data_IF_600096483947
#
_entry.id   IF_600096483947
#
_cell.length_a   1.000
_cell.length_b   1.000
_cell.length_c   1.000
_cell.angle_alpha   90.00
_cell.angle_beta   90.00
_cell.angle_gamma   90.00
#
_symmetry.space_group_name_H-M   'P 1'
#
loop_
_entity.id
_entity.type
_entity.pdbx_description
1 polymer ?
#
# COMPACT_ATOMS: atom_id res chain seq x y z
N UNK A 1 -5.48 -50.27 -41.55
CA UNK A 1 -5.39 -49.39 -42.19
C UNK A 1 -3.66 -48.72 -40.91
N UNK A 2 -2.69 -48.26 -41.94
CA UNK A 2 -1.96 -47.75 -41.12
C UNK A 2 -2.22 -45.98 -41.41
N UNK A 3 -1.48 -45.28 -40.78
CA UNK A 3 0.32 -44.95 -40.26
C UNK A 3 0.22 -44.63 -39.01
N UNK A 4 1.41 -45.44 -38.67
CA UNK A 4 2.78 -44.92 -37.61
C UNK A 4 3.03 -43.79 -37.93
N UNK A 5 3.95 -42.74 -36.84
CA UNK A 5 4.39 -41.52 -36.20
C UNK A 5 5.79 -42.02 -37.56
N UNK A 6 6.28 -40.59 -38.02
CA UNK A 6 7.27 -40.40 -39.27
C UNK A 6 8.10 -39.60 -37.87
N UNK A 7 9.67 -40.02 -37.99
CA UNK A 7 10.73 -39.43 -37.16
C UNK A 7 11.35 -38.41 -38.40
N UNK A 8 11.45 -37.40 -38.27
CA UNK A 8 12.74 -36.35 -39.20
C UNK A 8 14.21 -36.17 -38.60
N UNK A 9 14.86 -36.80 -39.20
CA UNK A 9 16.22 -37.05 -39.25
C UNK A 9 17.06 -35.91 -39.66
N UNK A 10 18.11 -35.09 -39.01
CA UNK A 10 18.85 -34.20 -38.57
C UNK A 10 19.39 -34.66 -40.23
N UNK A 11 19.28 -33.25 -40.93
CA UNK A 11 20.48 -33.44 -42.25
C UNK A 11 21.24 -32.25 -41.53
N UNK A 12 22.60 -32.36 -40.78
CA UNK A 12 23.64 -32.05 -41.06
C UNK A 12 24.58 -31.81 -42.47
N UNK A 13 24.49 -30.28 -42.49
CA UNK A 13 25.30 -30.00 -44.50
C UNK A 13 26.35 -28.97 -43.73
N UNK A 14 27.54 -29.47 -44.39
CA UNK A 14 29.37 -28.96 -44.03
C UNK A 14 29.73 -29.31 -45.49
N UNK A 15 30.22 -27.96 -45.79
CA UNK A 15 31.47 -27.78 -46.62
C UNK A 15 31.55 -26.88 -47.82
N UNK A 16 31.83 -25.40 -47.14
CA UNK A 16 33.20 -25.48 -47.36
C UNK A 16 33.60 -24.76 -48.82
N UNK A 17 34.17 -23.37 -49.58
CA UNK A 17 35.52 -22.67 -49.94
C UNK A 17 35.14 -21.59 -49.95
N UNK A 18 36.27 -21.01 -49.43
CA UNK A 18 37.52 -20.32 -50.09
C UNK A 18 36.87 -18.73 -50.13
N UNK A 19 37.68 -17.49 -49.52
CA UNK A 19 38.32 -16.37 -50.54
C UNK A 19 38.79 -14.94 -49.82
N UNK A 20 39.53 -14.23 -49.57
CA UNK A 20 39.58 -12.74 -49.35
C UNK A 20 39.63 -12.01 -48.18
N UNK A 21 41.09 -11.44 -47.84
CA UNK A 21 40.83 -10.22 -46.49
C UNK A 21 40.96 -9.20 -47.02
N UNK A 22 39.89 -8.28 -46.26
CA UNK A 22 39.89 -6.75 -46.99
C UNK A 22 39.12 -6.23 -45.93
N UNK A 23 39.57 -5.36 -45.00
CA UNK A 23 39.35 -4.51 -43.61
C UNK A 23 37.73 -3.63 -43.78
N UNK A 24 37.11 -4.63 -42.67
CA UNK A 24 35.76 -3.79 -42.53
C UNK A 24 36.14 -2.70 -41.97
N UNK A 25 36.32 -1.58 -41.79
CA UNK A 25 36.16 -0.34 -41.53
C UNK A 25 34.83 -0.37 -41.28
N UNK A 26 34.57 -0.50 -39.32
CA UNK A 26 33.17 -0.79 -38.58
C UNK A 26 32.56 1.05 -39.45
N UNK A 27 31.57 0.79 -40.38
CA UNK A 27 30.93 1.69 -40.65
C UNK A 27 29.95 1.52 -39.71
N UNK A 28 29.61 2.19 -39.10
CA UNK A 28 28.16 2.54 -37.87
C UNK A 28 27.23 3.51 -38.48
N UNK A 29 26.25 2.23 -38.97
CA UNK A 29 25.14 2.71 -39.41
C UNK A 29 24.81 3.47 -38.59
N UNK A 30 24.59 4.80 -38.74
CA UNK A 30 23.72 5.01 -37.59
C UNK A 30 21.70 4.97 -38.16
N UNK A 31 21.07 4.32 -37.09
CA UNK A 31 19.67 3.94 -37.28
C UNK A 31 18.88 5.32 -37.69
N UNK A 32 19.18 5.57 -38.79
CA UNK A 32 17.76 6.74 -39.02
C UNK A 32 16.83 6.80 -39.04
N UNK A 33 16.51 7.26 -37.56
CA UNK A 33 14.97 7.25 -36.64
C UNK A 33 14.17 7.83 -37.86
N UNK A 34 13.32 6.70 -38.56
CA UNK A 34 11.86 6.63 -39.04
C UNK A 34 11.20 7.49 -38.42
N UNK A 35 10.88 8.82 -38.64
CA UNK A 35 10.16 9.44 -37.70
C UNK A 35 8.64 8.86 -38.56
N UNK A 36 8.24 8.56 -36.90
CA UNK A 36 6.90 7.64 -36.78
C UNK A 36 6.06 8.77 -37.46
N UNK A 37 5.51 8.60 -38.83
CA UNK A 37 4.48 9.02 -39.36
C UNK A 37 3.25 9.12 -38.44
N UNK A 38 2.92 10.42 -37.91
CA UNK A 38 1.48 10.48 -37.37
C UNK A 38 0.29 10.15 -38.17
N UNK A 39 -0.19 8.61 -38.37
CA UNK A 39 -1.16 8.23 -38.74
C UNK A 39 -2.58 8.62 -37.67
N UNK A 40 -3.48 9.46 -38.41
CA UNK A 40 -4.47 9.62 -37.38
C UNK A 40 -5.33 8.17 -37.51
N UNK A 41 -5.74 7.63 -36.10
CA UNK A 41 -6.23 6.54 -35.69
C UNK A 41 -7.27 6.57 -35.82
N UNK A 42 -8.11 6.30 -36.77
CA UNK A 42 -9.52 6.27 -37.53
C UNK A 42 -10.18 5.23 -36.74
N UNK A 43 -9.54 4.37 -35.87
CA UNK A 43 -10.40 3.32 -34.88
C UNK A 43 -11.37 4.22 -33.95
N UNK A 44 -10.91 5.92 -33.76
CA UNK A 44 -11.91 5.82 -32.35
C UNK A 44 -12.71 7.50 -33.41
N UNK A 45 -13.40 7.73 -34.70
CA UNK A 45 -13.74 8.65 -35.52
C UNK A 45 -15.16 9.19 -34.50
N UNK A 46 -15.66 7.77 -33.87
CA UNK A 46 -16.80 8.17 -32.83
C UNK A 46 -16.65 7.04 -31.55
N UNK A 47 -16.82 7.76 -30.37
CA UNK A 47 -16.73 7.35 -28.91
C UNK A 47 -17.69 6.42 -29.20
N UNK A 48 -17.94 5.52 -29.76
CA UNK A 48 -18.30 4.00 -28.94
C UNK A 48 -19.66 3.75 -30.23
N UNK A 49 -20.46 2.75 -29.80
CA UNK A 49 -21.09 1.67 -31.02
C UNK A 49 -22.45 2.53 -31.18
N UNK A 50 -22.54 2.59 -32.16
CA UNK A 50 -24.55 3.02 -32.54
C UNK A 50 -25.35 1.80 -32.49
N UNK A 51 -24.68 0.56 -32.72
CA UNK A 51 -25.73 -0.37 -32.20
C UNK A 51 -25.63 -0.29 -31.16
N UNK A 52 -24.93 -0.58 -29.93
CA UNK A 52 -24.95 -0.50 -28.82
C UNK A 52 -25.26 0.54 -27.93
N UNK A 53 -25.88 1.53 -28.62
CA UNK A 53 -26.75 2.69 -27.84
C UNK A 53 -25.49 3.21 -26.78
N UNK A 54 -24.36 3.10 -26.96
CA UNK A 54 -22.76 3.54 -26.40
C UNK A 54 -22.23 4.62 -26.89
N UNK A 55 -22.54 6.02 -27.05
CA UNK A 55 -22.01 6.78 -27.73
C UNK A 55 -22.27 8.61 -27.06
N UNK A 56 -21.97 9.27 -27.03
CA UNK A 56 -21.88 10.89 -26.52
C UNK A 56 -23.30 10.74 -25.63
N UNK A 57 -24.47 10.43 -26.35
CA UNK A 57 -25.22 10.37 -24.73
C UNK A 57 -24.97 9.86 -23.83
N UNK A 58 -24.51 8.30 -24.11
CA UNK A 58 -24.14 7.50 -22.72
C UNK A 58 -23.32 8.02 -22.01
N UNK A 59 -22.43 8.47 -22.43
CA UNK A 59 -21.09 9.11 -21.85
C UNK A 59 -21.87 10.41 -20.86
N UNK A 60 -22.45 11.42 -21.45
CA UNK A 60 -23.03 12.88 -20.77
C UNK A 60 -24.06 12.28 -19.62
N UNK A 61 -24.85 11.19 -20.11
CA UNK A 61 -25.44 10.51 -18.72
C UNK A 61 -24.66 9.99 -17.81
N UNK A 62 -24.15 9.10 -18.01
CA UNK A 62 -22.32 8.71 -17.17
C UNK A 62 -22.35 9.96 -16.93
N UNK A 63 -21.39 10.90 -16.91
CA UNK A 63 -21.06 12.02 -16.69
C UNK A 63 -22.17 12.79 -15.66
N UNK A 64 -23.13 13.16 -15.79
CA UNK A 64 -24.58 13.07 -15.29
C UNK A 64 -24.51 12.95 -13.96
N UNK A 65 -24.40 11.11 -13.78
CA UNK A 65 -24.82 10.28 -12.83
C UNK A 65 -23.53 10.33 -11.86
N UNK A 66 -22.77 10.53 -12.49
CA UNK A 66 -20.86 11.02 -11.69
C UNK A 66 -21.25 12.07 -10.83
N UNK A 67 -21.46 13.35 -11.37
CA UNK A 67 -21.93 14.11 -10.93
C UNK A 67 -22.59 14.49 -9.79
N UNK A 68 -24.08 13.82 -9.85
CA UNK A 68 -24.81 13.83 -8.74
C UNK A 68 -24.64 12.89 -7.98
N UNK A 69 -23.72 11.87 -8.18
CA UNK A 69 -23.24 10.89 -7.01
C UNK A 69 -22.18 11.58 -6.09
N UNK A 70 -22.00 12.83 -6.88
CA UNK A 70 -20.76 13.63 -6.57
C UNK A 70 -21.26 14.64 -5.34
N UNK A 71 -22.86 14.92 -5.70
CA UNK A 71 -22.92 16.54 -4.82
C UNK A 71 -24.18 15.30 -3.59
N UNK A 72 -24.30 14.25 -3.71
CA UNK A 72 -24.74 13.33 -3.10
C UNK A 72 -23.69 13.41 -1.60
N UNK A 73 -22.51 12.81 -2.20
CA UNK A 73 -21.45 12.67 -1.20
C UNK A 73 -20.85 13.96 -1.16
N UNK A 74 -20.95 14.78 -1.10
CA UNK A 74 -20.91 16.23 -0.65
C UNK A 74 -21.91 16.47 0.27
N UNK A 75 -23.12 16.11 0.21
CA UNK A 75 -24.47 16.47 0.99
C UNK A 75 -24.01 15.54 2.26
N UNK A 76 -23.84 14.47 2.04
CA UNK A 76 -23.89 13.49 3.22
C UNK A 76 -22.36 13.40 3.90
N UNK A 77 -21.74 14.17 3.15
CA UNK A 77 -20.36 14.84 4.10
C UNK A 77 -20.25 15.79 5.06
N UNK A 78 -21.11 17.06 4.60
CA UNK A 78 -21.42 18.04 4.97
C UNK A 78 -22.56 17.71 6.41
N UNK A 79 -23.13 17.07 5.96
CA UNK A 79 -24.29 16.59 7.25
C UNK A 79 -23.28 15.76 8.63
N UNK A 80 -22.45 14.97 8.31
CA UNK A 80 -21.52 14.34 8.85
C UNK A 80 -20.46 15.51 9.99
N UNK A 81 -20.36 16.24 8.97
CA UNK A 81 -19.49 17.83 9.86
C UNK A 81 -20.53 18.30 10.30
N UNK A 82 -21.56 18.46 10.08
CA UNK A 82 -22.71 19.31 10.88
C UNK A 82 -23.15 18.56 11.97
N UNK A 83 -23.42 17.70 12.05
CA UNK A 83 -23.43 16.29 13.12
C UNK A 83 -21.96 16.45 13.43
N UNK A 84 -21.97 17.25 14.13
CA UNK A 84 -20.74 17.80 14.89
C UNK A 84 -20.42 16.44 15.98
N UNK A 85 -19.40 15.75 15.80
CA UNK A 85 -18.93 14.75 16.76
C UNK A 85 -19.38 14.11 18.27
N UNK A 86 -20.62 14.81 18.39
CA UNK A 86 -21.39 14.37 19.62
C UNK A 86 -22.48 13.85 20.10
N UNK A 87 -22.73 13.40 18.91
CA UNK A 87 -23.99 12.42 19.14
C UNK A 87 -23.30 11.32 19.22
N UNK A 88 -23.85 9.70 20.50
CA UNK A 88 -23.15 8.65 20.64
C UNK A 88 -24.21 8.28 19.31
N UNK A 89 -24.01 8.60 18.05
CA UNK A 89 -24.50 7.72 17.14
C UNK A 89 -23.42 7.17 16.45
N UNK A 90 -22.73 5.61 17.42
CA UNK A 90 -21.46 4.89 16.30
C UNK A 90 -21.55 4.83 14.88
N UNK A 91 -20.26 5.46 14.34
CA UNK A 91 -20.06 5.08 12.85
C UNK A 91 -20.40 4.03 12.46
N UNK A 92 -21.36 4.60 10.90
CA UNK A 92 -22.63 3.27 10.79
C UNK A 92 -21.55 2.00 10.46
N UNK A 93 -20.11 2.12 10.17
CA UNK A 93 -19.06 0.87 9.34
C UNK A 93 -18.80 0.34 10.37
N UNK A 94 -18.84 0.66 11.85
CA UNK A 94 -18.44 0.02 13.30
C UNK A 94 -19.46 -0.27 14.09
N UNK A 95 -20.86 -0.54 13.10
CA UNK A 95 -22.28 -1.03 13.59
C UNK A 95 -21.56 -2.68 13.86
N UNK A 96 -21.33 -3.02 12.68
CA UNK A 96 -20.87 -4.50 12.63
C UNK A 96 -20.08 -5.31 14.27
N UNK A 97 -19.25 -4.24 14.94
CA UNK A 97 -18.43 -4.72 15.63
C UNK A 97 -19.30 -4.71 16.86
N UNK A 98 -20.16 -3.86 17.17
CA UNK A 98 -21.77 -3.71 18.03
C UNK A 98 -22.17 -4.73 17.97
N UNK A 99 -22.92 -5.40 16.75
CA UNK A 99 -23.93 -6.28 16.62
C UNK A 99 -23.46 -7.93 16.66
N UNK A 100 -21.66 -7.56 16.58
CA UNK A 100 -21.48 -8.68 16.53
C UNK A 100 -20.66 -8.81 18.46
N UNK A 101 -20.48 -8.09 19.46
CA UNK A 101 -20.84 -7.92 20.80
C UNK A 101 -21.73 -8.06 21.47
N UNK A 102 -22.90 -7.58 20.67
CA UNK A 102 -24.04 -7.66 21.42
C UNK A 102 -24.50 -9.43 21.40
N UNK A 103 -24.41 -10.22 20.15
CA UNK A 103 -24.85 -11.38 19.21
C UNK A 103 -23.87 -12.20 20.93
N UNK A 104 -22.46 -11.76 21.20
CA UNK A 104 -21.50 -12.77 21.95
C UNK A 104 -22.52 -12.39 23.38
N UNK A 105 -23.11 -11.99 23.32
CA UNK A 105 -23.08 -11.57 24.92
C UNK A 105 -24.59 -12.47 24.88
N UNK A 106 -25.88 -11.90 24.45
CA UNK A 106 -26.77 -13.01 23.74
C UNK A 106 -26.15 -14.41 24.07
N UNK A 107 -25.15 -14.76 23.47
CA UNK A 107 -24.76 -16.32 23.38
C UNK A 107 -24.01 -16.70 24.75
N UNK A 108 -24.41 -15.59 25.73
CA UNK A 108 -23.26 -15.84 26.95
C UNK A 108 -24.41 -15.81 27.92
N UNK A 109 -25.58 -14.98 27.79
CA UNK A 109 -27.00 -14.89 28.63
C UNK A 109 -27.22 -16.46 28.63
N UNK A 110 -27.52 -17.00 27.41
CA UNK A 110 -28.10 -18.34 26.83
C UNK A 110 -27.38 -19.22 26.95
N UNK A 111 -25.96 -19.10 26.99
CA UNK A 111 -25.19 -20.35 28.22
C UNK A 111 -25.78 -20.44 29.66
N UNK A 112 -25.19 -19.43 30.06
CA UNK A 112 -25.50 -19.00 31.70
C UNK A 112 -27.14 -19.39 32.15
N UNK A 113 -28.08 -19.58 31.24
CA UNK A 113 -29.80 -20.35 31.88
C UNK A 113 -29.39 -21.54 31.83
N UNK A 114 -28.43 -22.33 30.99
CA UNK A 114 -28.62 -23.54 31.37
C UNK A 114 -27.58 -23.65 32.47
N UNK A 115 -27.88 -24.85 33.69
CA UNK A 115 -27.40 -24.75 34.70
C UNK A 115 -25.99 -26.21 34.59
N UNK A 116 -25.10 -26.22 35.20
CA UNK A 116 -24.49 -27.52 35.37
C UNK A 116 -23.89 -27.73 36.53
N UNK A 117 -23.95 -28.65 36.74
CA UNK A 117 -24.00 -29.14 38.33
C UNK A 117 -22.17 -28.99 39.12
N UNK A 118 -23.11 -28.45 40.43
CA UNK A 118 -21.43 -28.24 41.16
C UNK A 118 -20.62 -29.96 41.96
N UNK A 119 -19.39 -29.53 41.82
CA UNK A 119 -18.80 -30.16 42.45
C UNK A 119 -17.48 -29.66 42.67
N UNK A 120 -17.33 -29.38 44.00
CA UNK A 120 -16.13 -29.40 44.65
C UNK A 120 -15.67 -30.80 45.34
N UNK A 121 -13.96 -30.17 44.99
CA UNK A 121 -13.02 -31.33 45.95
C UNK A 121 -11.75 -30.56 46.29
N UNK A 122 -11.74 -30.78 47.72
CA UNK A 122 -10.32 -30.36 48.26
C UNK A 122 -9.27 -31.26 48.35
N UNK A 123 -8.01 -30.79 49.18
CA UNK A 123 -7.07 -31.34 49.73
C UNK A 123 -5.65 -30.88 49.42
N UNK A 124 -5.18 -30.11 50.76
CA UNK A 124 -3.76 -29.65 50.90
C UNK A 124 -2.09 -30.88 50.35
N UNK A 125 -1.87 -30.35 50.33
CA UNK A 125 0.17 -30.69 50.63
C UNK A 125 1.13 -29.88 49.89
N UNK A 126 2.11 -29.38 50.70
CA UNK A 126 3.38 -28.68 50.42
C UNK A 126 4.20 -29.39 49.37
N UNK A 127 4.70 -28.75 48.02
CA UNK A 127 5.90 -29.09 47.65
C UNK A 127 6.55 -29.02 47.69
N UNK A 128 7.68 -30.04 48.26
CA UNK A 128 9.13 -30.39 48.38
C UNK A 128 9.52 -30.22 46.48
N UNK A 129 10.75 -29.44 47.00
CA UNK A 129 11.36 -29.53 45.77
C UNK A 129 12.10 -30.69 44.99
N UNK A 130 11.54 -31.17 43.92
CA UNK A 130 11.40 -32.19 43.33
C UNK A 130 11.63 -31.32 41.58
N UNK A 131 12.94 -31.43 41.33
CA UNK A 131 12.91 -31.06 40.04
C UNK A 131 12.26 -32.21 38.90
N UNK A 132 11.02 -31.66 38.54
CA UNK A 132 9.71 -31.81 38.00
C UNK A 132 10.14 -31.67 36.24
N UNK A 133 10.11 -33.07 35.90
CA UNK A 133 10.19 -32.86 34.36
C UNK A 133 9.25 -32.40 34.17
N UNK A 134 9.44 -31.51 33.08
CA UNK A 134 7.62 -30.84 32.78
C UNK A 134 7.09 -31.73 32.00
N UNK A 135 5.71 -31.77 32.77
CA UNK A 135 4.81 -32.48 32.01
C UNK A 135 4.32 -32.40 30.77
N UNK A 136 4.12 -32.62 29.54
CA UNK A 136 3.83 -32.14 27.91
C UNK A 136 2.78 -31.50 28.71
N UNK A 137 2.55 -30.36 27.81
CA UNK A 137 1.39 -29.63 27.93
C UNK A 137 0.10 -30.46 27.04
N UNK A 138 -0.85 -29.79 27.38
CA UNK A 138 -2.11 -30.39 27.03
C UNK A 138 -2.55 -29.78 25.28
N UNK A 139 -3.33 -30.24 24.63
CA UNK A 139 -3.12 -28.94 23.14
C UNK A 139 -4.23 -28.48 24.17
N UNK A 140 -5.07 -28.05 24.44
CA UNK A 140 -5.81 -26.96 25.03
C UNK A 140 -4.81 -25.71 25.45
N UNK A 141 -3.94 -26.19 26.11
CA UNK A 141 -2.63 -25.11 27.03
C UNK A 141 -1.51 -24.58 25.65
N UNK A 142 -1.52 -25.10 24.67
CA UNK A 142 -1.02 -25.04 23.42
C UNK A 142 -1.35 -24.24 22.53
N UNK A 143 -2.91 -24.39 22.72
CA UNK A 143 -4.05 -23.40 21.78
C UNK A 143 -3.96 -22.12 22.64
N UNK A 144 -3.55 -21.79 23.87
CA UNK A 144 -3.51 -20.32 24.84
C UNK A 144 -2.45 -19.75 24.33
N UNK A 145 -1.36 -20.43 24.83
CA UNK A 145 0.02 -20.35 23.99
C UNK A 145 -0.09 -19.76 22.67
N UNK A 146 -0.36 -20.01 21.78
CA UNK A 146 -0.19 -19.66 20.48
C UNK A 146 -1.13 -18.22 20.13
N UNK A 147 -2.42 -17.89 20.57
CA UNK A 147 -3.09 -17.19 20.54
C UNK A 147 -2.60 -16.03 21.29
N UNK A 148 -1.52 -16.20 22.64
CA UNK A 148 -1.04 -15.13 23.21
C UNK A 148 0.08 -14.70 22.10
N UNK A 149 0.72 -15.49 21.68
CA UNK A 149 1.63 -15.53 21.16
C UNK A 149 1.52 -14.43 19.49
N UNK A 150 0.39 -15.03 18.85
CA UNK A 150 -0.28 -14.10 18.12
C UNK A 150 -0.79 -12.98 17.93
N UNK A 151 -0.89 -12.96 19.47
CA UNK A 151 -1.94 -11.18 19.90
C UNK A 151 -0.59 -10.59 20.14
N UNK A 152 1.11 -10.87 20.76
CA UNK A 152 1.92 -10.54 20.87
C UNK A 152 2.81 -9.37 19.66
N UNK A 153 2.57 -11.21 18.68
CA UNK A 153 3.20 -10.50 16.98
C UNK A 153 2.14 -9.47 16.51
N UNK A 154 0.86 -9.10 16.74
CA UNK A 154 -0.14 -8.21 16.20
C UNK A 154 0.40 -7.06 16.84
N UNK A 155 0.83 -6.95 18.36
CA UNK A 155 0.70 -5.65 18.93
C UNK A 155 2.43 -4.99 18.25
N UNK A 156 3.41 -6.18 18.59
CA UNK A 156 4.72 -5.33 18.05
C UNK A 156 4.37 -4.79 16.52
N UNK A 157 4.19 -5.73 15.79
CA UNK A 157 3.54 -4.97 14.41
C UNK A 157 3.30 -3.25 14.27
N UNK A 158 1.70 -3.78 15.55
CA UNK A 158 1.29 -2.00 15.63
C UNK A 158 2.20 -1.22 15.96
N UNK A 159 2.71 -1.48 17.06
CA UNK A 159 4.04 0.00 17.06
C UNK A 159 4.97 0.14 16.58
N UNK A 160 5.35 -1.11 15.76
CA UNK A 160 6.15 -0.78 15.00
C UNK A 160 6.06 0.24 13.85
N UNK A 161 4.67 -0.26 13.28
CA UNK A 161 3.98 0.31 12.48
C UNK A 161 3.54 2.47 12.75
N UNK A 162 3.39 2.54 13.62
CA UNK A 162 3.29 3.54 14.97
C UNK A 162 4.95 4.51 14.65
N UNK A 163 5.65 4.34 15.01
CA UNK A 163 7.07 4.25 14.96
C UNK A 163 7.78 4.79 13.55
N UNK A 164 7.25 3.74 12.54
CA UNK A 164 7.90 4.34 11.12
C UNK A 164 6.53 5.24 11.09
N UNK A 165 5.57 5.02 11.22
CA UNK A 165 4.99 6.64 10.77
C UNK A 165 4.91 7.95 11.55
N UNK A 166 5.57 7.72 12.81
CA UNK A 166 6.64 9.34 13.27
C UNK A 166 7.01 9.39 12.63
N UNK A 167 8.69 8.93 12.28
CA UNK A 167 9.21 8.70 11.68
C UNK A 167 9.28 9.48 10.74
N UNK A 168 8.29 9.12 9.86
CA UNK A 168 8.14 9.70 8.49
C UNK A 168 7.58 11.09 8.99
N UNK A 169 7.19 11.11 9.33
CA UNK A 169 6.21 12.82 9.69
C UNK A 169 7.13 13.66 10.27
N UNK A 170 8.30 13.21 11.32
CA UNK A 170 9.70 13.94 11.96
C UNK A 170 10.28 14.36 10.58
N UNK A 171 10.39 13.45 9.96
CA UNK A 171 11.58 14.01 8.92
C UNK A 171 10.77 14.72 7.64
N UNK A 172 9.58 14.74 7.89
CA UNK A 172 8.81 15.93 6.70
C UNK A 172 8.86 17.08 7.61
N UNK A 173 8.66 17.16 8.58
CA UNK A 173 8.58 17.96 9.46
C UNK A 173 10.27 18.73 9.27
N UNK A 174 11.12 17.90 9.42
CA UNK A 174 12.70 18.34 9.87
C UNK A 174 13.18 18.93 8.53
N UNK A 175 12.41 18.55 7.44
CA UNK A 175 12.54 18.45 5.86
C UNK A 175 12.20 20.09 5.84
N UNK A 176 10.81 20.21 6.06
CA UNK A 176 10.34 21.77 6.07
C UNK A 176 10.58 22.93 6.84
N UNK A 177 10.82 22.35 8.16
CA UNK A 177 12.08 23.36 8.79
C UNK A 177 13.06 24.25 8.04
N UNK A 178 14.28 22.66 7.46
CA UNK A 178 15.26 23.15 6.86
C UNK A 178 14.96 23.69 6.00
N UNK A 179 14.22 23.70 5.37
CA UNK A 179 13.66 24.92 4.29
C UNK A 179 13.18 25.91 4.51
N UNK A 180 11.89 26.05 5.08
CA UNK A 180 11.93 27.40 5.60
C UNK A 180 13.08 28.00 6.48
N UNK A 181 13.93 27.47 6.93
CA UNK A 181 15.27 28.53 7.90
C UNK A 181 16.07 28.82 6.18
N UNK A 182 16.22 27.38 5.61
CA UNK A 182 17.21 28.15 4.29
C UNK A 182 16.41 29.34 3.47
N UNK A 183 15.05 29.39 3.41
CA UNK A 183 14.52 30.51 2.27
C UNK A 183 14.61 31.34 3.19
N UNK A 184 14.42 31.87 4.89
CA UNK A 184 14.54 32.96 5.68
C UNK A 184 16.17 33.58 5.63
N UNK A 185 17.29 32.95 5.10
CA UNK A 185 18.42 33.28 5.46
C UNK A 185 18.15 33.73 3.63
N UNK A 186 18.09 33.44 2.15
CA UNK A 186 18.08 33.55 0.96
C UNK A 186 17.12 34.41 1.00
N UNK A 187 16.23 34.52 1.21
CA UNK A 187 14.99 35.72 0.85
C UNK A 187 15.38 37.11 1.48
N UNK A 188 16.47 36.99 2.65
CA UNK A 188 16.43 38.47 2.81
C UNK A 188 16.99 39.60 1.96
N UNK A 189 16.73 40.62 1.86
CA UNK A 189 17.06 42.07 0.63
C UNK A 189 17.46 43.13 2.09
N UNK A 190 18.01 43.88 1.15
CA UNK A 190 18.28 45.09 1.54
C UNK A 190 17.46 46.28 1.77
N UNK A 191 17.71 47.48 2.40
CA UNK A 191 16.58 48.77 2.45
C UNK A 191 16.05 48.92 1.16
N UNK A 192 17.23 48.78 0.40
CA UNK A 192 16.78 49.32 -1.44
C UNK A 192 16.19 47.84 -1.83
N UNK A 193 16.06 46.49 -1.41
CA UNK A 193 15.28 45.37 -2.17
C UNK A 193 16.19 44.65 -2.85
N UNK A 194 17.63 45.41 -3.11
CA UNK A 194 19.07 44.13 -3.15
C UNK A 194 18.94 42.75 -2.54
N UNK A 195 19.39 41.44 -2.89
CA UNK A 195 19.44 40.72 -2.16
C UNK A 195 20.45 40.43 -1.25
N UNK A 196 20.51 40.46 -0.21
CA UNK A 196 22.20 40.49 0.71
C UNK A 196 22.86 38.98 0.50
N UNK A 197 23.90 39.11 -0.71
CA UNK A 197 25.12 38.41 -1.03
C UNK A 197 25.64 38.21 0.42
N UNK A 198 26.15 38.65 1.16
CA UNK A 198 27.07 38.39 2.38
C UNK A 198 26.20 37.08 2.77
N UNK A 199 24.50 37.17 3.45
CA UNK A 199 24.28 35.95 3.96
C UNK A 199 23.82 34.54 2.93
N UNK A 200 23.94 34.73 2.04
CA UNK A 200 23.99 33.92 0.92
C UNK A 200 25.03 32.99 0.82
N UNK A 201 26.39 33.92 0.90
CA UNK A 201 27.59 33.23 0.97
C UNK A 201 27.69 32.64 2.02
N UNK A 202 27.41 33.20 3.29
CA UNK A 202 27.77 32.63 4.52
C UNK A 202 26.92 30.82 4.17
N UNK A 203 25.98 31.26 4.14
CA UNK A 203 24.75 29.82 3.84
C UNK A 203 25.68 29.10 2.82
N UNK A 204 26.53 29.42 1.87
CA UNK A 204 26.85 28.47 0.72
C UNK A 204 28.42 27.86 2.22
N UNK A 205 28.87 28.77 2.14
CA UNK A 205 30.41 28.65 2.80
C UNK A 205 29.89 26.93 4.13
N UNK A 206 28.73 27.50 4.54
CA UNK A 206 28.35 26.56 5.62
C UNK A 206 28.02 25.06 5.11
N UNK A 207 27.48 25.57 3.59
CA UNK A 207 26.94 23.88 2.94
C UNK A 207 28.33 23.22 2.65
N UNK A 208 28.93 23.90 2.04
CA UNK A 208 30.42 23.21 1.75
C UNK A 208 31.05 22.98 2.91
N UNK A 209 30.92 23.48 3.99
CA UNK A 209 31.99 22.56 5.37
C UNK A 209 31.14 21.46 5.88
N UNK A 210 29.79 21.54 6.04
CA UNK A 210 28.90 20.40 6.12
C UNK A 210 28.93 19.46 5.15
N UNK A 211 29.67 19.20 4.18
CA UNK A 211 29.80 17.97 2.69
C UNK A 211 31.18 17.32 2.59
N UNK A 212 32.36 18.08 3.15
CA UNK A 212 33.82 17.89 3.63
C UNK A 212 33.34 17.41 4.37
#
# INVERSE_FOLDING_TARGET
MAPAKRAEVLRAGVAQAQGGPAGRLGFKKKRQQQQRTWRANSRNVFSGSVREGQGFAFQRKQKIQQEYKKLLRKEKKAQISQESQFTERYPEHLKHLYLAEEEMLRRQHKKEKQPLPEEECSTTVNPVISAKRSKKKTSNQKAKEEYERVQAKRAAKKQEFERRKQEREEAQQRYKKKKMEAYKVLSKRTKKGQPNLNLQMEYLLKKIQEKT
#
